data_IF_907955007504
#
_entry.id   IF_907955007504
#
_cell.length_a   1.000
_cell.length_b   1.000
_cell.length_c   1.000
_cell.angle_alpha   90.00
_cell.angle_beta   90.00
_cell.angle_gamma   90.00
#
_symmetry.space_group_name_H-M   'P 1'
#
loop_
_entity.id
_entity.type
_entity.pdbx_description
1 polymer ?
#
# COMPACT_ATOMS: atom_id res chain seq x y z
N UNK A 1 3.18 61.39 66.76
CA UNK A 1 3.53 61.88 65.52
C UNK A 1 4.01 60.24 64.78
N UNK A 2 3.68 59.17 64.84
CA UNK A 2 4.33 57.81 64.41
C UNK A 2 3.46 56.97 64.10
N UNK A 3 2.46 57.09 64.33
CA UNK A 3 0.88 55.72 63.48
C UNK A 3 0.45 55.50 62.39
N UNK A 4 0.59 56.47 61.80
CA UNK A 4 0.10 57.00 60.12
C UNK A 4 0.92 56.17 58.98
N UNK A 5 2.06 55.87 59.19
CA UNK A 5 3.14 55.14 58.83
C UNK A 5 3.23 53.66 58.32
N UNK A 6 2.18 52.83 59.04
CA UNK A 6 2.15 51.12 59.63
C UNK A 6 1.01 50.57 58.28
N UNK A 7 -0.20 51.58 58.49
CA UNK A 7 -1.20 51.66 57.30
C UNK A 7 -0.93 51.81 56.10
N UNK A 8 -0.41 52.40 55.21
CA UNK A 8 0.02 52.29 54.08
C UNK A 8 1.04 51.34 53.75
N UNK A 9 1.81 50.58 54.42
CA UNK A 9 2.52 49.59 53.85
C UNK A 9 1.92 48.53 53.63
N UNK A 10 0.73 47.98 54.04
CA UNK A 10 -0.54 46.90 54.16
C UNK A 10 -1.30 46.72 53.29
N UNK A 11 -1.15 47.55 52.48
CA UNK A 11 -2.46 48.19 51.19
C UNK A 11 -1.09 48.26 50.40
N UNK A 12 -0.23 48.06 50.22
CA UNK A 12 0.34 48.00 49.01
C UNK A 12 0.65 46.60 48.72
N UNK A 13 0.96 45.49 49.37
CA UNK A 13 1.08 43.99 48.93
C UNK A 13 0.43 43.17 48.59
N UNK A 14 -0.80 43.69 48.64
CA UNK A 14 -2.75 43.01 47.93
C UNK A 14 -2.28 42.99 45.89
N UNK A 15 -1.14 43.91 45.45
CA UNK A 15 -1.47 44.53 44.33
C UNK A 15 -0.28 43.96 43.81
N UNK A 16 -0.03 42.72 44.24
CA UNK A 16 0.72 41.88 42.95
C UNK A 16 0.07 41.18 42.26
N UNK A 17 0.29 41.11 41.16
CA UNK A 17 -0.45 40.63 39.80
C UNK A 17 0.09 38.91 40.26
N UNK A 18 -1.21 38.04 40.87
CA UNK A 18 -0.96 36.70 40.84
C UNK A 18 -1.13 36.58 39.03
N UNK A 19 0.15 35.72 38.73
CA UNK A 19 0.57 34.82 38.08
C UNK A 19 0.09 33.66 37.40
N UNK A 20 -1.15 33.61 36.83
CA UNK A 20 -1.55 32.54 36.81
C UNK A 20 -1.14 32.01 35.11
N UNK A 21 -0.44 30.81 35.69
CA UNK A 21 0.26 29.93 34.85
C UNK A 21 -1.07 28.76 34.07
N UNK A 22 -1.57 28.83 33.29
CA UNK A 22 -2.39 28.05 32.88
C UNK A 22 -1.84 26.93 32.45
N UNK A 23 -2.08 25.38 33.54
CA UNK A 23 -1.59 24.30 32.66
C UNK A 23 -1.93 23.39 31.41
N UNK A 24 -0.89 23.78 30.87
CA UNK A 24 -1.03 23.26 28.89
C UNK A 24 -1.05 21.85 28.97
N UNK A 25 -1.12 20.88 30.26
CA UNK A 25 -0.67 19.72 29.71
C UNK A 25 -2.07 18.91 29.58
N UNK A 26 -2.97 18.97 29.64
CA UNK A 26 -4.32 17.94 29.30
C UNK A 26 -4.50 18.11 27.87
N UNK A 27 -4.01 19.16 26.99
CA UNK A 27 -4.62 18.68 25.35
C UNK A 27 -3.49 17.83 24.95
N UNK A 28 -2.37 17.89 25.18
CA UNK A 28 -1.13 17.44 24.72
C UNK A 28 -1.70 15.62 24.54
N UNK A 29 -1.72 14.90 25.67
CA UNK A 29 -2.26 13.72 26.48
C UNK A 29 -3.51 12.95 25.04
N UNK A 30 -4.52 13.74 25.28
CA UNK A 30 -5.78 13.61 23.98
C UNK A 30 -4.97 13.31 22.79
N UNK A 31 -4.44 14.15 22.39
CA UNK A 31 -3.69 13.85 20.85
C UNK A 31 -3.14 12.68 20.71
N UNK A 32 -2.27 12.34 21.70
CA UNK A 32 -1.10 11.49 21.76
C UNK A 32 -1.69 9.53 21.71
N UNK A 33 -3.14 9.67 22.49
CA UNK A 33 -3.28 8.35 22.60
C UNK A 33 -4.09 7.55 21.17
N UNK A 34 -4.09 8.71 19.95
CA UNK A 34 -5.02 8.24 19.47
C UNK A 34 -4.00 7.60 18.33
N UNK A 35 -2.70 7.75 17.94
CA UNK A 35 -1.52 7.86 17.32
C UNK A 35 -0.76 5.98 17.67
N UNK A 36 -1.50 5.18 18.00
CA UNK A 36 -1.11 4.01 17.97
C UNK A 36 -2.20 3.11 17.04
N UNK A 37 -2.84 3.61 16.12
CA UNK A 37 -3.33 2.98 14.87
C UNK A 37 -2.32 1.99 13.83
N UNK A 38 -2.08 1.07 14.51
CA UNK A 38 -1.46 0.08 13.42
C UNK A 38 -1.26 0.57 12.12
N UNK A 39 -0.45 0.41 11.57
CA UNK A 39 -0.09 0.83 10.47
C UNK A 39 -0.95 0.35 9.16
N UNK A 40 -2.14 0.97 8.64
CA UNK A 40 -3.08 -0.16 7.57
C UNK A 40 -2.64 -0.31 6.64
N UNK A 41 -2.46 -1.83 6.68
CA UNK A 41 -2.31 -2.37 5.36
C UNK A 41 -3.03 -2.12 3.76
N UNK A 42 -2.54 -1.27 3.50
CA UNK A 42 -3.37 -0.50 2.28
C UNK A 42 -3.37 -1.10 0.85
N UNK A 43 -2.68 -1.88 1.13
CA UNK A 43 -2.45 -2.81 -0.56
C UNK A 43 -3.39 -3.40 -0.95
N UNK A 44 -4.54 -3.89 -0.22
CA UNK A 44 -5.48 -4.78 -0.67
C UNK A 44 -6.18 -3.40 -1.48
N UNK A 45 -7.31 -2.35 -0.53
CA UNK A 45 -7.72 -1.17 -1.21
C UNK A 45 -7.46 -0.86 -2.48
N UNK A 46 -5.84 -0.46 -2.60
CA UNK A 46 -5.40 -0.45 -3.49
C UNK A 46 -5.24 -1.11 -4.58
N UNK A 47 -5.11 -2.78 -4.57
CA UNK A 47 -5.25 -3.66 -5.69
C UNK A 47 -6.47 -3.94 -6.40
N UNK A 48 -7.41 -3.83 -4.88
CA UNK A 48 -8.96 -4.07 -5.70
C UNK A 48 -9.50 -2.70 -6.46
N UNK A 49 -9.11 -1.44 -6.01
CA UNK A 49 -9.33 -0.25 -6.60
C UNK A 49 -8.75 -0.25 -7.87
N UNK A 50 -7.03 -0.36 -8.49
CA UNK A 50 -6.82 -0.94 -9.48
C UNK A 50 -7.15 -1.80 -10.37
N UNK A 51 -7.67 -2.83 -9.75
CA UNK A 51 -8.30 -4.31 -10.82
C UNK A 51 -9.78 -4.11 -11.18
N UNK A 52 -10.53 -3.43 -10.48
CA UNK A 52 -11.45 -3.23 -10.24
C UNK A 52 -11.73 -2.00 -11.70
N UNK A 53 -11.17 -0.76 -11.78
CA UNK A 53 -10.69 0.39 -12.89
C UNK A 53 -10.66 -0.57 -13.71
N UNK A 54 -10.09 -1.37 -14.18
CA UNK A 54 -9.75 -2.28 -15.39
C UNK A 54 -10.76 -3.16 -15.97
N UNK A 55 -11.95 -3.67 -14.69
CA UNK A 55 -12.60 -4.56 -14.81
C UNK A 55 -12.05 -6.27 -15.10
N UNK A 56 -10.98 -6.18 -13.79
CA UNK A 56 -9.87 -7.54 -14.11
C UNK A 56 -10.84 -8.69 -13.82
N UNK A 57 -10.54 -10.06 -13.70
CA UNK A 57 -11.11 -11.08 -13.32
C UNK A 57 -10.51 -11.34 -12.47
N UNK A 58 -9.16 -10.81 -12.27
CA UNK A 58 -8.30 -11.08 -10.78
C UNK A 58 -8.79 -9.91 -9.80
N UNK A 59 -10.17 -8.95 -9.67
CA UNK A 59 -10.32 -8.02 -8.84
C UNK A 59 -10.56 -8.71 -7.03
N UNK A 60 -11.60 -9.57 -7.67
CA UNK A 60 -11.54 -10.83 -6.25
C UNK A 60 -10.67 -11.68 -5.38
N UNK A 61 -9.15 -11.79 -6.17
CA UNK A 61 -7.88 -12.43 -5.72
C UNK A 61 -7.42 -11.63 -5.42
N UNK A 62 -7.40 -9.83 -5.61
CA UNK A 62 -6.41 -8.71 -5.08
C UNK A 62 -5.82 -9.48 -3.47
N UNK A 63 -6.49 -10.40 -2.17
CA UNK A 63 -5.72 -9.99 -1.36
C UNK A 63 -5.21 -11.14 -1.41
N UNK A 64 -5.51 -12.16 -1.99
CA UNK A 64 -4.73 -13.68 -2.55
C UNK A 64 -3.08 -13.45 -3.03
N UNK A 65 -3.39 -12.20 -4.39
CA UNK A 65 -2.34 -11.86 -4.87
C UNK A 65 -1.15 -11.14 -3.88
N UNK A 66 -1.58 -10.53 -2.84
CA UNK A 66 -0.85 -9.81 -2.24
C UNK A 66 -0.38 -10.74 -0.80
N UNK A 67 -0.81 -11.87 -0.58
CA UNK A 67 -0.69 -13.21 0.38
C UNK A 67 0.40 -13.53 -0.52
N UNK A 68 -0.01 -14.02 -1.47
CA UNK A 68 1.42 -15.00 -2.87
C UNK A 68 2.37 -13.93 -2.90
N UNK A 69 2.28 -12.60 -3.04
CA UNK A 69 3.34 -11.87 -3.29
C UNK A 69 4.36 -11.83 -1.73
N UNK A 70 3.82 -11.89 -0.82
CA UNK A 70 4.47 -11.80 0.70
C UNK A 70 4.86 -13.04 0.82
N UNK A 71 4.46 -14.13 0.56
CA UNK A 71 4.80 -15.71 0.72
C UNK A 71 6.01 -16.00 -0.26
N UNK A 72 5.96 -15.75 -1.26
CA UNK A 72 7.44 -15.32 -2.27
C UNK A 72 8.68 -14.26 -2.53
N UNK A 73 8.70 -13.58 -0.91
CA UNK A 73 9.13 -12.05 -1.21
C UNK A 73 9.44 -11.45 -2.71
N UNK A 74 8.23 -11.49 -3.27
CA UNK A 74 8.07 -11.21 -4.38
C UNK A 74 7.59 -9.13 -4.06
N UNK A 75 7.48 -7.54 -5.25
CA UNK A 75 6.74 -6.68 -4.61
C UNK A 75 5.29 -7.18 -4.65
N UNK A 76 4.10 -6.71 -4.09
CA UNK A 76 3.31 -6.82 -3.85
C UNK A 76 2.26 -6.59 -5.08
N UNK A 77 2.83 -5.36 -5.85
CA UNK A 77 2.24 -4.95 -7.20
C UNK A 77 2.73 -5.73 -8.62
N UNK A 78 3.51 -6.73 -8.82
CA UNK A 78 4.16 -6.90 -9.41
C UNK A 78 3.38 -8.02 -10.44
N UNK A 79 2.87 -9.24 -9.81
CA UNK A 79 2.32 -10.29 -10.37
C UNK A 79 0.65 -9.85 -11.31
N UNK A 80 0.03 -8.75 -10.55
CA UNK A 80 -0.72 -8.07 -11.30
C UNK A 80 -0.43 -7.21 -11.96
N UNK A 81 0.88 -6.63 -12.06
CA UNK A 81 1.48 -5.86 -13.29
C UNK A 81 1.99 -6.38 -14.55
N UNK A 82 2.44 -7.63 -14.16
CA UNK A 82 2.36 -8.31 -15.67
C UNK A 82 1.19 -8.58 -15.86
N UNK A 83 0.29 -9.21 -15.29
CA UNK A 83 -0.79 -9.48 -16.22
C UNK A 83 -1.40 -8.24 -16.72
N UNK A 84 -1.30 -6.99 -16.24
CA UNK A 84 -1.87 -5.99 -16.89
C UNK A 84 -0.92 -5.46 -18.28
N UNK A 85 0.58 -5.57 -18.41
CA UNK A 85 0.96 -6.11 -19.75
C UNK A 85 0.64 -7.03 -21.23
N UNK A 86 0.73 -8.19 -19.75
CA UNK A 86 -0.02 -9.31 -21.10
C UNK A 86 -0.88 -9.46 -21.35
N UNK A 87 -2.39 -9.17 -20.84
CA UNK A 87 -3.52 -9.59 -20.87
C UNK A 87 -4.55 -8.17 -20.55
N UNK A 88 -3.86 -7.31 -20.25
CA UNK A 88 -4.95 -6.27 -19.74
C UNK A 88 -5.69 -6.27 -18.29
N UNK A 89 -4.82 -7.09 -17.63
CA UNK A 89 -5.27 -7.85 -16.65
C UNK A 89 -6.58 -8.63 -16.72
N UNK A 90 -6.01 -9.75 -17.21
CA UNK A 90 -6.61 -11.16 -17.61
C UNK A 90 -8.08 -10.86 -18.42
N UNK A 91 -7.72 -9.65 -18.48
CA UNK A 91 -9.64 -9.75 -19.50
C UNK A 91 -9.32 -10.26 -21.31
N UNK A 92 -7.69 -10.34 -21.62
CA UNK A 92 -7.65 -11.08 -22.60
C UNK A 92 -6.95 -12.09 -22.65
N UNK A 93 -7.30 -13.03 -22.07
CA UNK A 93 -7.05 -14.38 -22.14
C UNK A 93 -7.57 -15.42 -23.11
N UNK A 94 -6.93 -17.00 -23.08
CA UNK A 94 -8.13 -17.93 -23.85
C UNK A 94 -9.09 -18.52 -23.03
N UNK A 95 -10.09 -18.47 -23.34
CA UNK A 95 -10.99 -19.56 -22.80
C UNK A 95 -10.56 -20.56 -21.48
N UNK A 96 -11.34 -20.35 -20.15
CA UNK A 96 -11.46 -21.26 -19.25
C UNK A 96 -9.40 -21.67 -19.20
N UNK A 97 -8.09 -20.97 -19.37
CA UNK A 97 -7.02 -21.06 -19.45
C UNK A 97 -6.66 -20.77 -18.00
N UNK A 98 -7.37 -19.53 -17.39
CA UNK A 98 -6.57 -18.44 -16.30
C UNK A 98 -5.31 -17.77 -16.64
N UNK A 99 -4.99 -18.26 -17.71
CA UNK A 99 -3.25 -18.02 -17.98
C UNK A 99 -3.64 -16.09 -18.44
N UNK A 100 -3.37 -15.65 -17.62
CA UNK A 100 -2.93 -13.94 -17.33
C UNK A 100 -1.95 -13.22 -17.77
N UNK A 101 -0.64 -14.31 -17.59
CA UNK A 101 0.58 -13.55 -18.05
C UNK A 101 1.31 -14.35 -18.88
N UNK A 102 0.91 -15.21 -20.10
CA UNK A 102 1.40 -15.83 -21.02
C UNK A 102 2.01 -16.93 -20.78
N UNK A 103 2.27 -17.34 -19.87
CA UNK A 103 3.09 -18.76 -18.52
C UNK A 103 3.39 -19.68 -19.69
N UNK A 104 4.47 -20.24 -20.06
CA UNK A 104 4.65 -20.86 -20.50
C UNK A 104 4.32 -20.71 -22.50
N UNK A 105 4.73 -19.98 -22.81
CA UNK A 105 4.27 -19.03 -23.87
C UNK A 105 3.03 -19.22 -24.35
N UNK A 106 2.39 -19.13 -23.34
CA UNK A 106 0.73 -19.47 -23.28
C UNK A 106 0.22 -20.55 -23.59
N UNK A 107 1.20 -21.37 -23.56
CA UNK A 107 0.47 -23.20 -23.75
C UNK A 107 0.39 -23.79 -22.72
N UNK A 108 0.14 -22.84 -21.40
CA UNK A 108 -0.40 -23.89 -20.18
C UNK A 108 -1.68 -23.30 -19.52
N UNK A 109 -3.13 -24.40 -19.70
CA UNK A 109 -4.13 -23.67 -18.59
C UNK A 109 -3.48 -24.47 -17.26
N UNK A 110 -4.48 -23.25 -16.66
CA UNK A 110 -4.39 -23.53 -15.25
C UNK A 110 -5.47 -24.19 -14.80
N UNK A 111 -5.89 -24.72 -13.56
CA UNK A 111 -7.40 -25.04 -13.01
C UNK A 111 -8.03 -24.08 -13.01
N UNK A 112 -7.48 -22.64 -12.04
CA UNK A 112 -8.11 -22.07 -11.84
C UNK A 112 -7.04 -20.79 -11.10
N UNK A 113 -7.95 -19.44 -10.85
CA UNK A 113 -6.68 -18.20 -10.45
C UNK A 113 -5.72 -18.59 -9.62
N UNK A 114 -6.04 -19.33 -8.21
CA UNK A 114 -5.41 -19.72 -7.15
C UNK A 114 -4.11 -20.48 -7.65
N UNK A 115 -4.41 -21.83 -8.65
CA UNK A 115 -3.07 -22.32 -9.05
C UNK A 115 -2.22 -21.87 -9.92
N UNK A 116 -2.92 -20.88 -10.70
CA UNK A 116 -2.51 -19.70 -11.58
C UNK A 116 -1.01 -18.93 -11.10
N UNK A 117 -1.50 -18.47 -10.31
CA UNK A 117 -0.76 -16.87 -9.13
C UNK A 117 0.13 -18.10 -8.40
N UNK A 118 -0.22 -19.16 -7.56
CA UNK A 118 0.74 -19.51 -6.69
C UNK A 118 1.99 -20.04 -8.09
N UNK A 119 1.44 -20.82 -9.42
CA UNK A 119 2.54 -21.65 -9.84
C UNK A 119 3.53 -19.68 -10.62
N UNK A 120 2.72 -18.75 -10.46
CA UNK A 120 3.63 -17.90 -11.51
C UNK A 120 4.53 -16.80 -10.39
N UNK A 121 4.35 -16.82 -8.75
CA UNK A 121 4.40 -16.25 -7.94
C UNK A 121 5.73 -17.16 -7.24
N UNK A 122 5.61 -18.63 -7.76
CA UNK A 122 6.95 -19.43 -7.16
C UNK A 122 8.11 -19.65 -8.50
N UNK A 123 7.78 -19.52 -9.60
CA UNK A 123 8.17 -19.35 -11.21
C UNK A 123 8.75 -17.62 -10.98
N UNK A 124 8.05 -17.13 -10.57
CA UNK A 124 9.16 -15.55 -10.56
C UNK A 124 10.20 -15.31 -9.71
N UNK A 125 9.73 -16.13 -8.56
CA UNK A 125 10.81 -16.42 -7.35
C UNK A 125 12.26 -16.90 -8.08
N UNK A 126 11.65 -18.55 -8.42
CA UNK A 126 12.82 -19.34 -8.88
C UNK A 126 13.83 -18.86 -10.25
N UNK A 127 12.67 -18.76 -10.75
CA UNK A 127 13.80 -18.51 -12.30
C UNK A 127 14.53 -16.85 -12.30
N UNK A 128 13.86 -16.23 -11.46
CA UNK A 128 14.70 -14.35 -11.75
C UNK A 128 14.97 -14.05 -10.48
N UNK A 129 13.86 -14.19 -9.20
CA UNK A 129 14.39 -12.98 -7.73
C UNK A 129 15.39 -14.38 -6.95
N UNK A 130 15.55 -15.27 -7.04
CA UNK A 130 16.39 -16.33 -6.37
C UNK A 130 17.89 -16.32 -7.42
N UNK A 131 18.07 -15.59 -8.34
CA UNK A 131 18.98 -15.54 -9.10
C UNK A 131 19.32 -13.98 -9.00
N UNK A 132 18.96 -12.90 -8.07
CA UNK A 132 19.25 -11.70 -8.11
C UNK A 132 18.35 -10.67 -9.27
N UNK A 133 17.64 -10.95 -10.37
CA UNK A 133 16.95 -10.34 -10.97
C UNK A 133 15.58 -10.05 -10.70
N UNK A 134 15.60 -8.63 -9.60
CA UNK A 134 14.85 -8.28 -8.72
C UNK A 134 14.08 -7.54 -9.51
N UNK A 135 14.01 -6.68 -10.54
CA UNK A 135 13.11 -5.72 -11.31
C UNK A 135 13.03 -6.11 -12.54
N UNK A 136 12.12 -5.08 -12.82
CA UNK A 136 11.45 -5.66 -14.50
C UNK A 136 12.27 -5.29 -15.66
N UNK A 137 13.65 -4.69 -15.05
CA UNK A 137 14.61 -4.58 -16.13
C UNK A 137 15.44 -5.64 -16.33
N UNK A 138 15.86 -5.87 -14.99
CA UNK A 138 16.41 -7.30 -14.86
C UNK A 138 15.82 -8.59 -15.49
N UNK A 139 13.97 -8.73 -15.22
CA UNK A 139 13.39 -9.73 -15.70
C UNK A 139 12.98 -9.49 -17.34
N UNK A 140 12.78 -8.82 -17.69
CA UNK A 140 12.13 -8.46 -19.21
C UNK A 140 13.35 -9.18 -20.34
N UNK A 141 15.02 -9.20 -20.48
CA UNK A 141 15.70 -10.07 -21.17
C UNK A 141 15.39 -11.57 -21.65
N UNK A 142 14.51 -12.02 -20.27
CA UNK A 142 14.35 -13.89 -19.87
C UNK A 142 12.89 -13.72 -20.44
N UNK A 143 11.88 -12.73 -19.67
CA UNK A 143 10.88 -13.38 -19.64
C UNK A 143 9.92 -12.86 -21.03
N UNK A 144 10.17 -11.28 -21.25
CA UNK A 144 9.51 -11.18 -22.85
C UNK A 144 10.80 -10.80 -23.61
N UNK A 145 11.76 -11.35 -24.25
CA UNK A 145 12.35 -10.98 -25.27
C UNK A 145 11.73 -11.18 -26.38
N UNK A 146 12.11 -10.03 -27.52
CA UNK A 146 12.99 -9.41 -27.55
C UNK A 146 12.32 -7.61 -27.00
N UNK A 147 11.08 -7.70 -26.58
CA UNK A 147 10.65 -6.72 -26.38
C UNK A 147 10.98 -5.47 -24.87
N UNK A 148 12.09 -4.71 -25.79
CA UNK A 148 12.57 -3.38 -24.24
C UNK A 148 11.06 -2.84 -23.90
N UNK A 149 10.40 -2.54 -24.31
CA UNK A 149 8.97 -1.70 -24.15
C UNK A 149 8.55 -2.52 -22.56
N UNK A 150 8.79 -4.12 -22.74
CA UNK A 150 7.94 -4.56 -21.77
C UNK A 150 8.60 -3.93 -20.12
N UNK A 151 9.41 -3.92 -19.79
CA UNK A 151 9.89 -3.41 -17.97
C UNK A 151 9.05 -2.13 -18.42
N UNK A 152 9.61 -1.26 -19.14
CA UNK A 152 8.75 0.02 -18.58
C UNK A 152 7.06 0.04 -18.36
N UNK A 153 6.35 -0.85 -19.35
CA UNK A 153 4.74 -1.11 -18.95
C UNK A 153 4.75 -1.75 -17.45
N UNK A 154 5.01 -2.72 -16.66
CA UNK A 154 5.56 -3.53 -16.02
C UNK A 154 5.45 -2.23 -14.66
N UNK A 155 6.23 -1.56 -14.57
CA UNK A 155 6.79 -0.58 -14.41
C UNK A 155 5.51 0.74 -14.19
N UNK A 156 4.89 0.72 -14.75
CA UNK A 156 3.80 2.00 -15.18
C UNK A 156 2.62 1.46 -14.12
N UNK A 157 2.33 0.40 -15.11
CA UNK A 157 1.08 -0.62 -13.79
C UNK A 157 1.19 -0.90 -11.92
N UNK A 158 3.04 -1.12 -11.60
CA UNK A 158 3.51 -1.44 -10.50
C UNK A 158 3.20 0.24 -9.94
N UNK A 159 3.52 0.71 -10.34
CA UNK A 159 2.82 2.92 -10.14
C UNK A 159 1.87 3.12 -10.17
N UNK A 160 1.19 2.23 -11.03
CA UNK A 160 -0.35 2.92 -10.95
C UNK A 160 -1.16 2.10 -9.87
N UNK A 161 -0.91 0.82 -9.71
CA UNK A 161 -1.28 0.33 -8.36
C UNK A 161 -1.00 0.77 -7.18
N UNK A 162 -0.05 1.01 -6.61
CA UNK A 162 0.89 1.52 -5.35
C UNK A 162 0.56 2.77 -5.23
N UNK A 163 -0.11 3.84 -5.69
CA UNK A 163 -0.22 5.23 -6.06
C UNK A 163 -1.79 5.01 -5.75
N UNK A 164 -2.77 4.18 -6.10
CA UNK A 164 -4.03 4.54 -5.46
C UNK A 164 -4.08 4.99 -4.47
N UNK A 165 -5.25 5.69 -4.19
CA UNK A 165 -5.63 6.66 -2.85
C UNK A 165 -6.60 5.89 -2.15
N UNK A 166 -6.59 5.27 -0.84
CA UNK A 166 -7.76 4.53 -0.11
C UNK A 166 -8.93 5.99 0.14
N UNK A 167 -10.12 5.27 -0.28
CA UNK A 167 -11.24 6.30 0.03
C UNK A 167 -11.60 6.31 1.51
N UNK A 168 -10.80 7.67 1.12
CA UNK A 168 -10.93 7.88 3.15
C UNK A 168 -12.41 8.46 3.78
N UNK A 169 -13.30 8.85 2.57
CA UNK A 169 -15.00 8.42 3.10
C UNK A 169 -15.78 7.03 3.40
N UNK A 170 -15.19 6.34 3.27
CA UNK A 170 -15.74 5.03 3.98
C UNK A 170 -15.85 5.01 5.35
N UNK A 171 -14.90 5.21 5.66
CA UNK A 171 -14.47 5.66 7.27
C UNK A 171 -15.11 6.15 7.92
N UNK A 172 -15.91 6.93 8.12
CA UNK A 172 -16.47 7.73 8.39
C UNK A 172 -18.44 7.46 9.01
N UNK A 173 -18.61 6.49 8.32
CA UNK A 173 -20.06 5.55 8.61
C UNK A 173 -20.13 4.42 9.31
N UNK A 174 -19.08 3.79 9.67
CA UNK A 174 -18.96 2.69 10.56
C UNK A 174 -19.01 3.20 12.25
#
# INVERSE_FOLDING_TARGET
MQIIILLSAVFIVLLSPVNVYADQTASASIIRESRIEEARDDRLIRMEKALSLYHSDLAPYSKFIIDISDKYDLPWSLIASISGVESGFCRNIPKFSYNCWGWANGNRSFTGFEDALETVASGLKQIYFDRGLTTPELINPIYAPPTPSWARKVRFFMSAIENQTPDINLEFNL
#
